data_IF_916918518464
#
_entry.id   IF_916918518464
#
_cell.length_a   1.000
_cell.length_b   1.000
_cell.length_c   1.000
_cell.angle_alpha   90.00
_cell.angle_beta   90.00
_cell.angle_gamma   90.00
#
_symmetry.space_group_name_H-M   'P 1'
#
loop_
_entity.id
_entity.type
_entity.pdbx_description
1 polymer ?
#
# COMPACT_ATOMS: atom_id res chain seq x y z
N UNK A 1 24.37 -25.72 14.43
CA UNK A 1 24.02 -24.09 14.38
C UNK A 1 22.84 -23.92 13.30
N UNK A 2 21.38 -23.55 14.27
CA UNK A 2 20.65 -23.20 13.27
C UNK A 2 20.80 -21.96 12.89
N UNK A 3 20.70 -21.43 11.42
CA UNK A 3 21.70 -20.02 11.15
C UNK A 3 19.97 -19.44 11.28
N UNK A 4 20.63 -18.25 12.29
CA UNK A 4 19.66 -16.96 12.82
C UNK A 4 19.66 -16.11 11.21
N UNK A 5 18.92 -15.94 10.74
CA UNK A 5 18.30 -15.07 9.50
C UNK A 5 18.42 -13.38 10.56
N UNK A 6 18.91 -11.91 9.77
CA UNK A 6 18.60 -10.54 10.82
C UNK A 6 16.95 -10.23 10.57
N UNK A 7 16.61 -9.80 11.80
CA UNK A 7 15.08 -9.71 11.21
C UNK A 7 14.63 -8.74 10.21
N UNK A 8 13.37 -8.52 9.85
CA UNK A 8 13.29 -7.80 8.82
C UNK A 8 13.39 -6.34 9.11
N UNK A 9 13.08 -5.54 7.80
CA UNK A 9 12.98 -4.05 8.42
C UNK A 9 11.24 -3.82 8.30
N UNK A 10 11.61 -2.87 9.43
CA UNK A 10 9.97 -2.11 9.84
C UNK A 10 9.62 -1.25 9.67
N UNK A 11 8.34 -0.88 9.12
CA UNK A 11 8.09 0.77 8.75
C UNK A 11 7.59 1.38 9.67
N UNK A 12 8.60 1.67 11.30
CA UNK A 12 8.69 2.05 12.38
C UNK A 12 10.05 2.87 12.56
N UNK A 13 9.74 3.56 13.89
CA UNK A 13 11.11 4.61 13.87
C UNK A 13 12.35 3.79 13.92
N UNK A 14 12.35 2.22 14.35
CA UNK A 14 14.06 1.25 13.79
C UNK A 14 14.30 1.77 12.69
N UNK A 15 13.83 1.85 11.48
CA UNK A 15 14.33 2.32 10.39
C UNK A 15 13.79 3.64 9.37
N UNK A 16 14.35 4.42 9.60
CA UNK A 16 14.00 6.03 9.07
C UNK A 16 13.75 5.73 8.17
N UNK A 17 14.54 4.97 6.87
CA UNK A 17 14.06 5.12 5.59
C UNK A 17 12.83 4.36 4.94
N UNK A 18 12.64 3.42 5.71
CA UNK A 18 11.13 2.54 5.69
C UNK A 18 10.41 3.63 6.40
N UNK A 19 10.34 4.03 7.16
CA UNK A 19 9.61 5.13 7.93
C UNK A 19 8.84 6.29 6.71
N UNK A 20 10.14 6.80 6.60
CA UNK A 20 10.39 8.16 5.75
C UNK A 20 9.34 7.21 4.46
N UNK A 21 9.78 6.10 3.85
CA UNK A 21 9.20 5.86 2.50
C UNK A 21 7.89 5.54 2.80
N UNK A 22 7.12 4.80 3.37
CA UNK A 22 5.71 5.03 3.99
C UNK A 22 5.19 6.46 3.86
N UNK A 23 5.82 7.26 4.70
CA UNK A 23 4.93 8.73 6.09
C UNK A 23 5.25 9.57 3.99
N UNK A 24 6.01 9.41 3.33
CA UNK A 24 6.26 10.92 2.63
C UNK A 24 6.42 10.23 1.23
N UNK A 25 7.38 9.20 0.66
CA UNK A 25 7.92 8.47 -1.01
C UNK A 25 6.06 8.74 -1.66
N UNK A 26 5.47 7.27 -0.77
CA UNK A 26 4.31 6.39 -1.34
C UNK A 26 3.36 7.81 -1.03
N UNK A 27 3.03 8.54 -0.37
CA UNK A 27 1.78 9.86 -0.58
C UNK A 27 2.24 10.57 -1.47
N UNK A 28 3.48 10.87 -1.81
CA UNK A 28 4.04 11.85 -3.12
C UNK A 28 3.93 11.11 -4.39
N UNK A 29 3.70 9.41 -4.21
CA UNK A 29 3.62 8.93 -5.83
C UNK A 29 2.03 8.91 -6.44
N UNK A 30 1.22 8.77 -4.92
CA UNK A 30 0.24 8.95 -5.15
C UNK A 30 -0.74 10.23 -6.32
N UNK A 31 0.43 11.59 -5.17
CA UNK A 31 0.12 12.66 -6.10
C UNK A 31 0.61 12.56 -7.33
N UNK A 32 1.47 12.84 -7.57
CA UNK A 32 2.19 12.26 -9.06
C UNK A 32 1.07 11.48 -10.14
N UNK A 33 0.80 10.58 -9.55
CA UNK A 33 -0.29 9.73 -10.52
C UNK A 33 -1.54 10.38 -11.13
N UNK A 34 -1.96 10.88 -9.86
CA UNK A 34 -3.20 12.22 -10.00
C UNK A 34 -2.66 13.25 -10.84
N UNK A 35 -1.47 14.22 -10.91
CA UNK A 35 -1.01 14.77 -11.70
C UNK A 35 -0.64 14.90 -13.16
N UNK A 36 -0.15 12.81 -13.70
CA UNK A 36 0.09 12.49 -14.57
C UNK A 36 -1.05 12.36 -15.25
N UNK A 37 -2.35 11.79 -14.28
CA UNK A 37 -3.49 11.55 -14.80
C UNK A 37 -5.12 12.49 -14.36
N UNK A 38 -5.00 13.80 -15.07
CA UNK A 38 -5.97 14.44 -14.58
C UNK A 38 -7.40 14.31 -15.26
N UNK A 39 -7.22 13.13 -16.24
CA UNK A 39 -8.99 12.99 -16.88
C UNK A 39 -8.83 12.12 -15.59
N UNK A 40 -8.59 11.27 -14.73
CA UNK A 40 -9.64 10.32 -13.89
C UNK A 40 -10.56 11.16 -13.24
N UNK A 41 -11.55 10.83 -13.38
CA UNK A 41 -13.26 11.11 -12.78
C UNK A 41 -13.32 10.35 -11.61
N UNK A 42 -14.36 10.20 -10.78
CA UNK A 42 -14.71 9.44 -9.45
C UNK A 42 -15.24 8.39 -10.05
N UNK A 43 -14.74 7.34 -9.55
CA UNK A 43 -13.81 7.23 -8.11
C UNK A 43 -12.56 6.84 -7.51
N UNK A 44 -12.01 7.05 -8.43
CA UNK A 44 -10.24 6.97 -8.85
C UNK A 44 -9.68 7.39 -8.26
N UNK A 45 -9.83 9.42 -8.29
CA UNK A 45 -8.67 10.16 -7.28
C UNK A 45 -9.53 10.32 -5.73
N UNK A 46 -10.44 10.15 -5.50
CA UNK A 46 -11.20 9.61 -3.87
C UNK A 46 -10.75 8.38 -3.49
N UNK A 47 -10.28 7.46 -4.12
CA UNK A 47 -9.59 6.07 -3.74
C UNK A 47 -8.45 6.59 -3.60
N UNK A 48 -7.72 7.47 -4.41
CA UNK A 48 -6.17 7.37 -4.28
C UNK A 48 -6.17 8.58 -3.37
N UNK A 49 -6.73 9.77 -3.05
CA UNK A 49 -6.30 10.69 -1.75
C UNK A 49 -6.72 10.04 -0.82
N UNK A 50 -7.61 8.54 -0.28
CA UNK A 50 -8.17 8.22 0.85
C UNK A 50 -6.88 7.26 1.28
N UNK A 51 -6.03 6.38 0.22
CA UNK A 51 -5.29 5.70 0.35
C UNK A 51 -3.55 6.55 1.18
N UNK A 52 -3.76 7.99 0.64
CA UNK A 52 -2.19 8.93 1.31
C UNK A 52 -2.87 9.22 2.30
N UNK A 53 -4.19 9.42 2.46
CA UNK A 53 -4.18 9.80 4.14
C UNK A 53 -4.53 8.65 5.28
N UNK A 54 -4.28 7.52 4.69
CA UNK A 54 -4.10 6.30 5.79
C UNK A 54 -3.17 6.02 6.09
N UNK A 55 -1.98 6.30 4.78
CA UNK A 55 -0.34 6.41 4.74
C UNK A 55 0.02 7.30 5.38
N UNK A 56 -0.28 8.24 5.51
CA UNK A 56 0.18 9.57 6.44
C UNK A 56 -0.29 9.50 7.72
N UNK A 57 -1.63 8.88 8.09
CA UNK A 57 -2.30 8.76 9.53
C UNK A 57 -2.05 7.47 10.46
N UNK A 58 -1.16 7.16 9.88
CA UNK A 58 -0.58 5.36 10.24
C UNK A 58 -1.90 4.54 10.81
N UNK A 59 -3.07 4.78 9.19
CA UNK A 59 -4.37 4.13 9.46
C UNK A 59 -3.92 2.20 9.81
N UNK A 60 -4.70 1.29 10.37
CA UNK A 60 -4.57 0.06 9.65
C UNK A 60 -4.42 0.17 8.41
N UNK A 61 -3.67 -1.29 8.04
CA UNK A 61 -3.95 -1.40 6.68
C UNK A 61 -4.95 -2.35 6.34
N UNK A 62 -5.80 -1.71 5.48
CA UNK A 62 -7.30 -2.34 5.51
C UNK A 62 -6.83 -3.77 4.45
N UNK A 63 -7.94 -4.67 4.61
CA UNK A 63 -7.93 -5.65 3.60
C UNK A 63 -8.28 -5.42 2.12
N UNK A 64 -8.15 -6.12 1.04
CA UNK A 64 -8.56 -5.92 -0.62
C UNK A 64 -10.03 -5.49 -0.58
N UNK A 65 -10.59 -4.91 -1.34
CA UNK A 65 -12.51 -5.02 -1.68
C UNK A 65 -12.29 -5.91 -2.82
N UNK A 66 -13.55 -6.44 -2.93
CA UNK A 66 -13.99 -7.10 -4.07
C UNK A 66 -14.42 -5.95 -5.18
N UNK A 67 -14.67 -6.57 -6.14
CA UNK A 67 -13.92 -7.73 -6.98
C UNK A 67 -12.36 -7.79 -6.71
N UNK A 68 -11.73 -8.74 -6.89
CA UNK A 68 -10.55 -9.00 -6.87
C UNK A 68 -10.11 -10.04 -7.19
N UNK A 69 -9.24 -10.34 -8.53
CA UNK A 69 -9.20 -11.74 -9.37
C UNK A 69 -8.09 -12.68 -8.44
N UNK A 70 -7.06 -12.03 -7.92
CA UNK A 70 -6.06 -12.31 -6.97
C UNK A 70 -6.63 -12.36 -5.70
N UNK A 71 -7.66 -11.90 -5.10
CA UNK A 71 -7.92 -11.79 -3.84
C UNK A 71 -7.47 -12.54 -2.41
N UNK A 72 -7.70 -14.31 -3.08
CA UNK A 72 -7.37 -15.58 -1.69
C UNK A 72 -5.89 -15.33 -1.63
N UNK A 73 -5.01 -15.06 -3.02
CA UNK A 73 -3.55 -14.91 -2.89
C UNK A 73 -3.26 -13.83 -1.67
N UNK A 74 -3.91 -12.97 -1.64
CA UNK A 74 -3.32 -11.74 -1.08
C UNK A 74 -3.90 -11.93 0.46
N UNK A 75 -5.12 -12.56 0.86
CA UNK A 75 -5.41 -13.03 1.62
C UNK A 75 -5.20 -13.38 2.74
N UNK A 76 -4.33 -14.84 1.89
CA UNK A 76 -3.08 -15.48 2.65
C UNK A 76 -2.17 -14.97 3.29
N UNK A 77 -1.20 -14.16 1.99
CA UNK A 77 -0.32 -13.23 3.24
C UNK A 77 -0.67 -12.32 4.00
N UNK A 78 -2.18 -11.25 3.49
CA UNK A 78 -2.38 -10.23 4.87
C UNK A 78 -2.73 -10.72 6.00
N UNK A 79 -2.97 -12.08 5.56
CA UNK A 79 -3.42 -12.77 7.68
C UNK A 79 -1.97 -12.40 8.35
N UNK A 80 -1.09 -13.28 7.86
CA UNK A 80 0.07 -12.69 8.49
C UNK A 80 0.22 -11.38 9.26
N UNK A 81 -0.47 -10.18 8.72
CA UNK A 81 -0.17 -8.79 8.92
C UNK A 81 -1.51 -8.25 9.45
N UNK A 82 -2.36 -8.43 9.21
CA UNK A 82 -4.19 -8.40 10.26
C UNK A 82 -3.49 -8.02 11.34
N UNK A 83 -4.20 -6.10 11.32
CA UNK A 83 -4.33 -5.36 12.82
C UNK A 83 -3.28 -4.45 12.57
N UNK A 84 -1.63 -4.67 12.02
CA UNK A 84 -0.32 -3.95 11.73
C UNK A 84 -1.03 -2.96 10.81
N UNK A 85 -0.33 -1.54 11.24
CA UNK A 85 -0.82 -0.24 10.45
C UNK A 85 0.45 0.12 9.61
N UNK A 86 0.58 0.97 8.77
CA UNK A 86 1.45 1.51 7.70
C UNK A 86 2.76 1.88 8.05
N UNK A 87 2.71 2.48 9.42
CA UNK A 87 4.29 2.50 10.67
C UNK A 87 4.24 1.58 11.59
N UNK A 88 3.63 0.34 11.25
CA UNK A 88 4.79 -0.62 11.97
C UNK A 88 4.33 -2.13 11.51
N UNK A 89 4.36 -2.12 9.96
CA UNK A 89 4.29 -3.72 9.58
C UNK A 89 5.84 -3.71 8.88
N UNK A 90 5.78 -4.71 8.34
CA UNK A 90 7.22 -5.23 7.73
C UNK A 90 7.04 -4.35 6.22
N UNK A 91 8.13 -3.80 6.09
CA UNK A 91 8.35 -3.22 4.78
C UNK A 91 8.23 -3.46 3.39
N UNK A 92 8.47 -4.90 3.41
CA UNK A 92 8.42 -5.33 2.03
C UNK A 92 6.93 -5.62 2.14
N UNK A 93 6.44 -6.04 3.20
CA UNK A 93 5.11 -6.00 2.49
C UNK A 93 3.67 -4.85 2.56
N UNK A 94 3.96 -4.08 3.24
CA UNK A 94 3.70 -2.82 3.39
C UNK A 94 3.65 -1.84 1.66
N UNK A 95 4.84 -2.02 1.01
CA UNK A 95 5.13 -1.32 0.01
C UNK A 95 4.51 -2.12 -1.30
N UNK A 96 4.63 -3.42 -1.48
CA UNK A 96 4.22 -4.51 -2.09
C UNK A 96 2.28 -4.49 -2.23
N UNK A 97 2.34 -4.18 -0.83
CA UNK A 97 0.67 -4.19 -0.74
C UNK A 97 -0.17 -2.78 -1.13
N UNK A 98 0.74 -1.65 -0.58
CA UNK A 98 0.56 -0.39 -1.41
C UNK A 98 0.48 -0.45 -2.86
N UNK A 99 1.17 -1.15 -3.90
CA UNK A 99 1.07 -0.85 -5.15
C UNK A 99 -0.04 -1.92 -5.50
N UNK A 100 -0.44 -3.00 -4.78
CA UNK A 100 -1.54 -4.03 -5.37
C UNK A 100 -2.87 -2.93 -4.56
N UNK A 101 -3.12 -1.92 -3.62
CA UNK A 101 -4.17 -1.25 -3.50
C UNK A 101 -4.35 0.24 -4.39
N UNK A 102 -2.64 0.14 -4.75
CA UNK A 102 -3.37 1.44 -6.18
C UNK A 102 -3.38 0.47 -7.34
N UNK A 103 -3.51 -0.49 -7.65
CA UNK A 103 -3.97 -1.05 -8.82
C UNK A 103 -5.14 -1.33 -8.38
N UNK A 104 -5.99 -1.60 -7.06
CA UNK A 104 -7.73 -1.33 -6.74
C UNK A 104 -8.08 0.18 -7.08
N UNK A 105 -7.24 0.61 -6.56
CA UNK A 105 -8.13 2.43 -6.67
C UNK A 105 -7.99 3.06 -7.87
N UNK A 106 -6.85 2.36 -8.71
CA UNK A 106 -7.17 3.25 -10.29
C UNK A 106 -7.59 2.16 -11.27
N UNK A 107 -8.19 0.68 -10.65
CA UNK A 107 -9.53 -0.15 -11.40
C UNK A 107 -8.63 -0.84 -12.34
N UNK A 108 -7.49 -1.08 -12.43
CA UNK A 108 -6.73 -1.90 -13.33
C UNK A 108 -7.39 -3.43 -13.91
N UNK A 109 -8.07 -4.14 -13.36
CA UNK A 109 -8.44 -4.86 -13.56
C UNK A 109 -9.65 -4.58 -14.40
N UNK A 110 -10.32 -3.40 -14.40
CA UNK A 110 -11.30 -3.08 -15.16
C UNK A 110 -10.94 -2.59 -16.53
N UNK A 111 -9.99 -1.47 -15.97
CA UNK A 111 -9.58 -0.71 -17.23
C UNK A 111 -8.27 -0.82 -18.18
N UNK A 112 -7.39 -1.88 -17.66
CA UNK A 112 -6.24 -1.56 -17.71
C UNK A 112 -5.10 -1.15 -18.31
N UNK A 113 -5.27 0.19 -17.68
CA UNK A 113 -4.31 1.48 -17.73
C UNK A 113 -3.36 1.61 -16.53
N UNK A 114 -2.48 1.60 -17.24
CA UNK A 114 -1.24 1.77 -16.28
C UNK A 114 -1.07 3.70 -16.27
N UNK A 115 -1.23 3.65 -14.54
CA UNK A 115 -1.73 5.04 -14.14
C UNK A 115 -0.29 6.08 -14.41
#
# INVERSE_FOLDING_TARGET
MPMQRPPMIRTDMSNPFANNTIRVRLPRIIEETLQLNPDYTAPIPTALRQLSDDLQSDAPISMLKLPAPDYDEWAAIYAHHAGETWQTSIWYFAEHYFYRLMMQAVRWWETQRDP
#
